data_IF_169495797344
#
_entry.id   IF_169495797344
#
_cell.length_a   1.000
_cell.length_b   1.000
_cell.length_c   1.000
_cell.angle_alpha   90.00
_cell.angle_beta   90.00
_cell.angle_gamma   90.00
#
_symmetry.space_group_name_H-M   'P 1'
#
loop_
_entity.id
_entity.type
_entity.pdbx_description
1 polymer ?
#
# COMPACT_ATOMS: atom_id res chain seq x y z
N UNK A 1 -27.07 -0.64 -40.82
CA UNK A 1 -26.18 0.50 -39.83
C UNK A 1 -25.22 0.53 -38.87
N UNK A 2 -23.89 -0.22 -38.64
CA UNK A 2 -23.09 -0.26 -37.14
C UNK A 2 -22.78 1.08 -37.13
N UNK A 3 -23.36 1.95 -35.83
CA UNK A 3 -22.91 2.36 -35.25
C UNK A 3 -21.80 2.41 -34.11
N UNK A 4 -20.61 2.65 -34.36
CA UNK A 4 -19.81 2.78 -33.61
C UNK A 4 -19.20 3.99 -33.10
N UNK A 5 -19.73 4.41 -31.70
CA UNK A 5 -20.16 6.10 -31.23
C UNK A 5 -18.18 5.96 -30.71
N UNK A 6 -17.54 6.99 -31.10
CA UNK A 6 -15.75 6.58 -30.38
C UNK A 6 -16.06 6.59 -28.95
N UNK A 7 -16.09 5.46 -28.48
CA UNK A 7 -15.69 5.30 -26.96
C UNK A 7 -13.81 6.66 -26.93
N UNK A 8 -14.60 7.25 -25.57
CA UNK A 8 -13.56 8.11 -25.75
C UNK A 8 -12.34 7.24 -24.77
N UNK A 9 -10.98 7.81 -25.68
CA UNK A 9 -9.73 6.44 -24.52
C UNK A 9 -10.03 6.40 -23.61
N UNK A 10 -9.95 7.81 -22.92
CA UNK A 10 -9.99 8.18 -21.22
C UNK A 10 -10.94 6.82 -20.38
N UNK A 11 -12.20 6.82 -21.00
CA UNK A 11 -13.04 5.70 -20.35
C UNK A 11 -12.75 4.12 -20.06
N UNK A 12 -12.48 4.09 -21.43
CA UNK A 12 -11.72 2.95 -21.83
C UNK A 12 -10.58 2.63 -21.08
N UNK A 13 -9.57 3.00 -20.41
CA UNK A 13 -8.52 3.09 -19.82
C UNK A 13 -8.76 3.28 -18.88
N UNK A 14 -9.79 3.83 -18.03
CA UNK A 14 -9.81 4.15 -16.75
C UNK A 14 -10.84 2.33 -16.44
N UNK A 15 -11.60 2.09 -17.12
CA UNK A 15 -12.07 0.77 -16.86
C UNK A 15 -11.48 -0.29 -17.15
N UNK A 16 -10.15 -0.59 -17.74
CA UNK A 16 -9.31 -1.29 -18.44
C UNK A 16 -8.71 -2.05 -17.26
N UNK A 17 -8.49 -3.11 -17.39
CA UNK A 17 -6.65 -3.79 -16.36
C UNK A 17 -6.11 -3.04 -16.18
N UNK A 18 -5.51 -2.01 -17.08
CA UNK A 18 -4.37 -0.98 -17.13
C UNK A 18 -4.55 0.37 -15.74
N UNK A 19 -5.97 0.70 -16.15
CA UNK A 19 -6.34 1.74 -15.32
C UNK A 19 -6.67 1.34 -13.95
N UNK A 20 -7.18 -0.49 -13.61
CA UNK A 20 -7.32 -0.41 -12.41
C UNK A 20 -6.18 -0.39 -11.70
N UNK A 21 -4.90 -1.14 -12.66
CA UNK A 21 -3.48 -1.40 -12.18
C UNK A 21 -2.83 0.21 -11.82
N UNK A 22 -3.11 1.08 -12.43
CA UNK A 22 -2.33 2.30 -12.23
C UNK A 22 -3.29 3.37 -11.15
N UNK A 23 -4.74 2.78 -10.94
CA UNK A 23 -5.28 3.30 -9.44
C UNK A 23 -4.83 2.61 -8.17
N UNK A 24 -4.58 1.47 -8.02
CA UNK A 24 -3.59 0.70 -7.95
C UNK A 24 -2.36 1.40 -6.85
N UNK A 25 -1.50 1.12 -7.57
CA UNK A 25 -0.23 1.96 -7.89
C UNK A 25 -0.57 3.32 -7.15
N UNK A 26 -1.27 3.89 -7.43
CA UNK A 26 -1.73 6.01 -6.95
C UNK A 26 -1.98 5.19 -5.38
N UNK A 27 -3.10 4.16 -5.43
CA UNK A 27 -3.12 4.37 -3.92
C UNK A 27 -2.04 3.53 -2.74
N UNK A 28 -1.21 2.51 -2.98
CA UNK A 28 -0.16 2.10 -2.65
C UNK A 28 0.78 2.90 -2.02
N UNK A 29 1.13 4.57 -3.24
CA UNK A 29 2.05 5.62 -3.24
C UNK A 29 1.70 6.45 -2.21
N UNK A 30 0.28 6.43 -2.04
CA UNK A 30 -0.20 7.27 -1.12
C UNK A 30 -0.26 6.86 0.19
N UNK A 31 -0.44 5.94 0.41
CA UNK A 31 -0.14 4.79 1.69
C UNK A 31 1.09 4.84 2.15
N UNK A 32 2.16 4.78 1.27
CA UNK A 32 3.31 4.75 1.38
C UNK A 32 3.88 6.16 2.77
N UNK A 33 3.40 7.24 1.97
CA UNK A 33 3.46 8.73 2.14
C UNK A 33 3.23 9.28 3.48
N UNK A 34 1.58 8.51 3.90
CA UNK A 34 0.90 8.15 4.73
C UNK A 34 1.76 7.68 6.13
N UNK A 35 2.17 6.23 6.18
CA UNK A 35 3.29 5.77 6.83
C UNK A 35 4.16 6.20 7.03
N UNK A 36 5.29 6.94 6.40
CA UNK A 36 6.39 7.49 6.67
C UNK A 36 6.02 8.34 7.52
N UNK A 37 4.59 9.30 7.54
CA UNK A 37 4.41 10.28 8.78
C UNK A 37 4.38 9.74 10.25
N UNK A 38 3.70 8.17 10.05
CA UNK A 38 3.02 7.81 11.17
C UNK A 38 4.09 6.68 12.10
N UNK A 39 4.86 6.11 11.15
CA UNK A 39 5.47 4.87 11.58
C UNK A 39 7.12 5.65 12.03
N UNK A 40 7.56 4.88 13.10
CA UNK A 40 9.02 5.42 13.53
C UNK A 40 9.90 6.12 12.38
N UNK A 41 10.95 7.15 12.96
CA UNK A 41 11.67 7.72 11.76
C UNK A 41 12.77 7.15 11.68
N UNK A 42 12.91 6.16 12.65
CA UNK A 42 13.99 5.24 12.84
C UNK A 42 14.36 4.13 11.63
N UNK A 43 12.90 4.05 11.18
CA UNK A 43 12.61 2.92 10.34
C UNK A 43 12.55 3.36 8.15
N UNK A 44 12.75 4.63 8.59
CA UNK A 44 12.52 5.27 7.76
C UNK A 44 13.46 5.02 5.99
N UNK A 45 12.94 4.48 4.96
CA UNK A 45 13.69 3.85 4.09
C UNK A 45 13.67 2.57 4.02
N UNK A 46 13.22 1.98 5.18
CA UNK A 46 13.52 0.50 5.28
C UNK A 46 12.09 -0.55 5.01
N UNK A 47 10.70 -0.06 4.69
CA UNK A 47 9.95 -0.74 4.27
C UNK A 47 9.14 0.41 3.31
N UNK A 48 8.03 -0.95 2.69
CA UNK A 48 7.02 -0.27 1.69
C UNK A 48 5.66 -0.72 1.90
N UNK A 49 4.74 -0.45 1.30
CA UNK A 49 3.79 -1.22 1.06
C UNK A 49 3.50 -1.77 -0.12
N UNK A 50 3.29 -2.98 -0.19
CA UNK A 50 3.49 -4.33 -1.39
C UNK A 50 2.07 -4.00 -1.70
N UNK A 51 0.89 -4.21 -0.43
CA UNK A 51 0.21 -4.72 -0.94
C UNK A 51 -0.78 -4.48 0.10
N UNK A 52 -2.19 -3.94 -0.48
CA UNK A 52 -3.36 -3.75 -0.09
C UNK A 52 -4.38 -4.59 -0.02
N UNK A 53 -5.13 -5.68 1.01
CA UNK A 53 -5.86 -6.53 0.72
C UNK A 53 -6.99 -6.31 1.41
N UNK A 54 -8.37 -6.73 1.00
CA UNK A 54 -9.67 -6.86 1.88
C UNK A 54 -9.16 -5.98 3.02
N UNK A 55 -9.21 -6.89 4.00
CA UNK A 55 -8.73 -6.43 5.43
C UNK A 55 -7.37 -6.43 6.07
N UNK A 56 -6.11 -6.68 5.43
CA UNK A 56 -5.17 -6.61 5.65
C UNK A 56 -3.91 -5.97 4.77
N UNK A 57 -3.18 -4.67 5.28
CA UNK A 57 -2.02 -4.16 4.93
C UNK A 57 -0.76 -4.94 4.87
N UNK A 58 -0.01 -5.51 3.72
CA UNK A 58 1.21 -6.16 3.84
C UNK A 58 2.29 -5.12 3.23
N UNK A 59 3.50 -5.15 4.49
CA UNK A 59 4.14 -4.15 4.07
C UNK A 59 5.45 -5.07 4.30
N UNK A 60 6.29 -4.13 2.91
CA UNK A 60 7.66 -4.86 3.04
C UNK A 60 8.75 -4.31 3.75
N UNK A 61 9.67 -4.91 4.46
CA UNK A 61 10.51 -4.54 5.28
C UNK A 61 12.36 -5.21 5.11
N UNK A 62 13.29 -4.25 4.70
CA UNK A 62 14.27 -4.77 4.61
C UNK A 62 14.96 -5.40 5.24
N UNK A 63 14.99 -5.83 6.51
CA UNK A 63 15.20 -7.05 7.89
C UNK A 63 14.24 -7.16 8.91
N UNK A 64 14.81 -8.16 9.86
CA UNK A 64 13.96 -8.71 10.31
C UNK A 64 14.29 -8.03 11.62
N UNK A 65 15.49 -6.96 11.91
CA UNK A 65 15.19 -6.14 12.72
C UNK A 65 14.06 -5.04 12.72
N UNK A 66 13.90 -4.51 11.37
CA UNK A 66 12.88 -3.80 11.23
C UNK A 66 11.26 -4.33 11.66
N UNK A 67 11.31 -5.44 11.14
CA UNK A 67 9.96 -6.22 11.36
C UNK A 67 10.07 -6.32 12.62
N UNK A 68 10.95 -6.72 13.70
CA UNK A 68 10.34 -7.46 14.84
C UNK A 68 10.26 -5.51 15.73
N UNK A 69 10.81 -4.25 15.36
CA UNK A 69 10.52 -3.05 15.50
C UNK A 69 9.43 -2.77 15.36
N UNK A 70 8.51 -3.31 14.11
CA UNK A 70 7.42 -2.96 14.23
C UNK A 70 6.41 -3.73 14.38
N UNK A 71 6.44 -4.62 14.96
CA UNK A 71 5.15 -5.77 15.26
C UNK A 71 5.41 -5.72 16.69
N UNK A 72 6.31 -4.90 17.37
CA UNK A 72 6.26 -4.16 18.76
C UNK A 72 5.22 -2.77 19.07
N UNK A 73 5.10 -2.52 17.76
CA UNK A 73 4.54 -0.97 17.54
C UNK A 73 2.71 -1.71 16.86
N UNK A 74 2.44 -2.72 16.25
CA UNK A 74 1.83 -3.24 16.02
C UNK A 74 -0.01 -2.81 16.20
N UNK A 75 -0.01 -3.03 17.19
CA UNK A 75 -1.25 -2.29 17.74
C UNK A 75 -1.61 -1.15 17.87
N UNK A 76 -0.59 -0.21 18.04
CA UNK A 76 -1.00 1.39 17.64
C UNK A 76 -0.72 1.70 16.75
N UNK A 77 0.09 1.32 15.69
CA UNK A 77 0.55 1.37 14.26
C UNK A 77 -1.20 1.23 13.29
N UNK A 78 -1.72 0.28 14.22
CA UNK A 78 -2.96 -0.45 13.59
C UNK A 78 -3.80 0.32 13.98
N UNK A 79 -3.60 1.02 15.24
CA UNK A 79 -5.13 2.10 15.57
C UNK A 79 -5.22 3.29 14.85
N UNK A 80 -3.76 3.78 14.33
CA UNK A 80 -3.54 4.74 13.55
C UNK A 80 -3.60 4.62 12.35
N UNK A 81 -3.52 3.24 11.56
CA UNK A 81 -4.05 2.74 10.03
C UNK A 81 -5.50 3.37 10.26
N UNK A 82 -6.25 2.63 11.40
CA UNK A 82 -7.93 2.57 11.23
C UNK A 82 -8.77 4.04 11.34
N UNK A 83 -7.99 4.93 11.70
CA UNK A 83 -7.95 6.40 11.18
C UNK A 83 -8.49 6.78 9.93
N UNK A 84 -8.16 6.50 9.19
CA UNK A 84 -8.22 6.58 7.37
C UNK A 84 -8.72 6.02 6.91
N UNK A 85 -8.11 3.98 7.18
CA UNK A 85 -8.29 3.13 6.15
C UNK A 85 -9.20 2.35 7.20
N UNK A 86 -10.43 2.38 7.86
CA UNK A 86 -11.17 1.63 8.75
C UNK A 86 -11.38 0.19 8.68
N UNK A 87 -11.00 -0.97 7.09
CA UNK A 87 -11.65 -1.82 6.86
C UNK A 87 -10.28 -2.72 7.39
N UNK A 88 -9.22 -1.77 7.19
CA UNK A 88 -7.82 -2.60 7.37
C UNK A 88 -7.75 -3.33 9.31
N UNK A 89 -7.94 -4.44 8.90
CA UNK A 89 -7.80 -4.92 10.67
C UNK A 89 -6.29 -5.70 10.86
N UNK A 90 -5.76 -5.87 10.20
CA UNK A 90 -4.02 -6.59 10.51
C UNK A 90 -2.93 -6.27 9.18
N UNK A 91 -1.88 -6.04 10.18
CA UNK A 91 -0.64 -5.76 9.34
C UNK A 91 0.28 -6.87 9.63
N UNK A 92 0.40 -6.88 7.81
CA UNK A 92 1.44 -8.54 7.79
C UNK A 92 3.03 -7.42 7.13
N UNK A 93 3.83 -8.17 8.04
CA UNK A 93 5.54 -7.30 7.56
C UNK A 93 6.13 -8.73 6.91
N UNK A 94 6.53 -8.72 5.83
CA UNK A 94 7.59 -9.87 5.04
C UNK A 94 8.86 -9.18 5.15
N UNK A 95 9.74 -9.84 5.21
CA UNK A 95 10.73 -9.23 4.98
C UNK A 95 11.57 -9.51 3.32
N UNK A 96 12.18 -8.47 3.12
CA UNK A 96 12.13 -7.89 1.57
C UNK A 96 13.53 -7.53 1.28
N UNK A 97 14.93 -7.97 1.62
CA UNK A 97 16.45 -7.53 1.51
C UNK A 97 16.33 -6.94 0.42
N UNK A 98 15.79 -6.84 -0.70
CA UNK A 98 15.73 -6.20 -2.37
C UNK A 98 15.15 -5.26 -1.87
N UNK A 99 14.77 -4.39 -0.85
CA UNK A 99 14.38 -2.93 -0.53
C UNK A 99 15.60 -1.83 -0.36
N UNK A 100 16.71 -2.97 -0.10
CA UNK A 100 18.00 -2.34 0.02
C UNK A 100 18.71 -1.80 -1.00
N UNK A 101 18.25 -2.06 -2.30
CA UNK A 101 19.16 -2.00 -3.42
C UNK A 101 18.69 -0.88 -4.34
#
# INVERSE_FOLDING_TARGET
MRYSKPTNVQDVLENSSLGKIMQKGILLQQLNEQLERLFPSQFKGFYRVANIAKNSLVIEVANAMVRQGLLFKQQELLAQIQQFQPQIQQLNFKVNPALLR
#
